data_IF_616562151773
#
_entry.id   IF_616562151773
#
_cell.length_a   1.000
_cell.length_b   1.000
_cell.length_c   1.000
_cell.angle_alpha   90.00
_cell.angle_beta   90.00
_cell.angle_gamma   90.00
#
_symmetry.space_group_name_H-M   'P 1'
#
loop_
_entity.id
_entity.type
_entity.pdbx_description
1 polymer ?
#
# COMPACT_ATOMS: atom_id res chain seq x y z
N UNK A 1 -9.61 -3.48 -4.94
CA UNK A 1 -9.92 -4.10 -3.75
C UNK A 1 -11.35 -4.27 -3.46
N UNK A 2 -11.46 -5.56 -2.77
CA UNK A 2 -12.92 -5.28 -2.16
C UNK A 2 -12.75 -5.22 -0.49
N UNK A 3 -13.65 -4.66 -0.11
CA UNK A 3 -13.57 -4.59 1.63
C UNK A 3 -14.71 -5.35 2.09
N UNK A 4 -14.37 -6.22 3.09
CA UNK A 4 -15.12 -7.14 3.38
C UNK A 4 -15.75 -6.49 5.32
N UNK A 5 -16.28 -7.03 5.98
CA UNK A 5 -16.93 -6.68 7.09
C UNK A 5 -15.16 -6.90 8.00
N UNK A 6 -14.45 -8.14 7.93
CA UNK A 6 -13.95 -8.85 8.96
C UNK A 6 -12.21 -8.04 8.33
N UNK A 7 -12.21 -6.98 7.57
CA UNK A 7 -10.92 -6.43 7.29
C UNK A 7 -11.22 -4.72 8.07
N UNK A 8 -12.50 -4.61 8.33
CA UNK A 8 -12.38 -3.49 9.22
C UNK A 8 -11.90 -3.50 10.67
N UNK A 9 -11.33 -2.54 10.82
CA UNK A 9 -10.20 -2.07 12.09
C UNK A 9 -11.06 -1.07 13.06
N UNK A 10 -10.95 -1.69 14.56
CA UNK A 10 -11.98 -0.54 15.64
C UNK A 10 -11.72 0.74 15.33
N UNK A 11 -11.12 1.39 14.66
CA UNK A 11 -10.66 2.88 14.40
C UNK A 11 -11.35 3.10 13.17
N UNK A 12 -12.45 2.11 12.32
CA UNK A 12 -13.09 2.28 11.35
C UNK A 12 -12.91 2.13 9.95
N UNK A 13 -11.18 2.11 9.83
CA UNK A 13 -10.53 1.81 8.79
C UNK A 13 -10.56 0.47 8.10
N UNK A 14 -10.42 -0.25 7.10
CA UNK A 14 -9.84 -1.23 6.80
C UNK A 14 -8.88 -1.39 5.85
N UNK A 15 -8.25 -2.71 6.67
CA UNK A 15 -7.07 -3.20 6.34
C UNK A 15 -6.67 -4.41 5.30
N UNK A 16 -5.98 -4.21 4.71
CA UNK A 16 -5.75 -5.89 3.55
C UNK A 16 -4.73 -6.11 3.16
N UNK A 17 -4.46 -7.65 3.60
CA UNK A 17 -3.10 -8.24 2.91
C UNK A 17 -2.71 -8.22 1.29
N UNK A 18 -1.94 -7.52 1.31
CA UNK A 18 -1.37 -7.00 -0.41
C UNK A 18 -0.02 -8.28 -0.51
N UNK A 19 0.55 -8.33 -1.60
CA UNK A 19 1.81 -8.85 -2.31
C UNK A 19 2.53 -7.53 -2.77
N UNK A 20 3.38 -7.22 -2.57
CA UNK A 20 4.25 -6.94 -3.46
C UNK A 20 5.08 -7.28 -4.00
N UNK A 21 4.88 -7.33 -5.35
CA UNK A 21 6.45 -8.38 -6.35
C UNK A 21 7.54 -7.07 -7.40
N UNK A 22 8.72 -7.30 -6.39
CA UNK A 22 9.60 -6.47 -7.03
C UNK A 22 10.02 -7.39 -7.99
N UNK A 23 10.55 -6.43 -9.37
CA UNK A 23 11.17 -7.14 -10.03
C UNK A 23 12.36 -6.48 -11.09
N UNK A 24 13.66 -7.41 -11.08
CA UNK A 24 14.48 -5.98 -11.80
C UNK A 24 14.60 -4.84 -11.07
N UNK A 25 14.88 -4.75 -9.69
CA UNK A 25 15.13 -3.78 -8.87
C UNK A 25 15.83 -3.85 -7.79
N UNK A 26 16.98 -3.53 -7.20
CA UNK A 26 17.61 -3.78 -6.05
C UNK A 26 18.07 -2.22 -5.53
N UNK A 27 17.51 -2.08 -4.23
CA UNK A 27 17.75 -0.72 -3.92
C UNK A 27 16.54 0.16 -2.89
N UNK A 28 16.58 1.31 -2.63
CA UNK A 28 16.12 1.78 -1.72
C UNK A 28 14.43 2.02 -2.52
N UNK A 29 13.23 1.73 -2.02
CA UNK A 29 12.14 2.12 -1.85
C UNK A 29 10.96 2.67 -1.11
N UNK A 30 10.68 3.85 -1.47
CA UNK A 30 9.41 4.46 -0.65
C UNK A 30 8.03 4.33 -1.50
N UNK A 31 7.05 3.78 -0.43
CA UNK A 31 5.41 3.27 -0.57
C UNK A 31 4.84 4.27 0.02
N UNK A 32 3.98 5.29 -0.40
CA UNK A 32 3.12 6.27 0.06
C UNK A 32 1.68 6.02 -0.62
N UNK A 33 0.44 6.00 0.26
CA UNK A 33 -0.26 6.04 -0.27
C UNK A 33 -1.41 7.20 -0.32
N UNK A 34 -2.65 7.49 -0.95
CA UNK A 34 -3.54 8.44 -0.90
C UNK A 34 -4.80 8.35 -1.58
N UNK A 35 -5.67 8.58 -0.28
CA UNK A 35 -7.03 8.51 -1.29
C UNK A 35 -7.13 9.79 -2.06
N UNK A 36 -7.52 9.62 -3.47
CA UNK A 36 -7.69 10.72 -4.48
C UNK A 36 -8.95 10.76 -4.56
N UNK A 37 -9.89 10.75 -4.52
CA UNK A 37 -11.36 10.82 -4.57
C UNK A 37 -12.04 11.70 -4.18
N UNK A 38 -11.44 11.72 -2.70
CA UNK A 38 -11.79 12.47 -1.16
C UNK A 38 -10.78 12.18 -0.48
N UNK A 39 -11.20 13.08 0.74
CA UNK A 39 -10.36 13.12 1.95
C UNK A 39 -10.63 11.83 2.49
N UNK A 40 -9.82 11.14 3.48
CA UNK A 40 -9.36 10.07 4.09
C UNK A 40 -7.94 9.48 4.03
N UNK A 41 -7.90 8.10 4.96
CA UNK A 41 -7.01 7.64 5.73
C UNK A 41 -6.85 6.70 4.32
N UNK A 42 -5.34 6.31 3.98
CA UNK A 42 -4.83 5.55 3.07
C UNK A 42 -3.53 5.20 4.07
N UNK A 43 -3.09 4.22 3.68
CA UNK A 43 -1.32 3.51 4.05
C UNK A 43 -1.18 2.29 3.37
N UNK A 44 0.23 2.41 3.41
CA UNK A 44 1.00 0.75 3.07
C UNK A 44 2.15 0.84 3.88
N UNK A 45 2.10 -0.59 4.50
CA UNK A 45 2.86 -1.23 5.09
C UNK A 45 3.77 -2.30 4.73
N UNK A 46 4.96 -2.24 4.21
CA UNK A 46 6.06 -3.99 3.91
C UNK A 46 5.54 -5.02 5.76
N UNK A 47 5.13 -5.81 5.74
CA UNK A 47 5.20 -6.66 7.25
C UNK A 47 6.19 -7.27 7.98
N UNK A 48 7.12 -7.04 7.53
CA UNK A 48 8.70 -7.76 8.17
C UNK A 48 9.73 -6.78 7.61
N UNK A 49 9.74 -5.74 6.83
CA UNK A 49 11.37 -5.04 6.84
C UNK A 49 10.77 -3.66 6.40
N UNK A 50 11.62 -2.42 6.64
CA UNK A 50 11.17 -1.38 6.16
C UNK A 50 11.08 -0.75 7.88
N UNK A 51 10.53 0.89 7.48
CA UNK A 51 10.16 1.98 8.38
C UNK A 51 9.26 2.87 7.92
N UNK A 52 8.48 3.73 9.20
CA UNK A 52 7.71 4.47 8.51
C UNK A 52 8.54 5.92 8.05
N UNK A 53 8.79 6.02 7.00
CA UNK A 53 9.40 7.36 6.57
C UNK A 53 8.56 8.19 5.08
N UNK A 54 8.88 9.83 5.41
CA UNK A 54 7.96 10.81 4.83
C UNK A 54 6.94 10.21 4.23
N UNK A 55 6.01 9.93 5.29
CA UNK A 55 4.36 9.82 4.94
C UNK A 55 4.61 8.50 4.32
N UNK A 56 4.97 7.61 4.20
CA UNK A 56 4.88 6.28 3.78
C UNK A 56 5.92 5.07 4.47
N UNK A 57 5.87 3.98 3.78
CA UNK A 57 7.17 3.14 3.75
C UNK A 57 7.94 3.18 3.17
N UNK A 58 9.45 2.93 3.77
CA UNK A 58 10.50 2.61 3.32
C UNK A 58 11.04 1.31 3.57
N UNK A 59 11.85 0.94 2.31
CA UNK A 59 12.43 -0.41 2.31
C UNK A 59 13.68 -0.53 1.65
N UNK A 60 15.07 -0.67 2.01
CA UNK A 60 15.82 -0.97 1.45
C UNK A 60 15.63 -2.93 0.58
N UNK A 61 15.66 -3.17 -0.93
CA UNK A 61 15.63 -3.91 -1.95
C UNK A 61 16.34 -4.72 -1.94
N UNK A 62 17.45 -5.52 -0.83
CA UNK A 62 19.11 -6.24 -1.32
C UNK A 62 18.54 -7.50 -2.27
N UNK A 63 17.68 -7.63 -3.19
CA UNK A 63 16.90 -8.59 -4.21
C UNK A 63 16.99 -7.52 -5.42
N UNK A 64 17.19 -7.81 -6.42
CA UNK A 64 16.23 -7.75 -7.84
C UNK A 64 14.78 -7.76 -7.51
N UNK A 65 14.92 -8.90 -7.04
CA UNK A 65 13.14 -9.61 -7.16
C UNK A 65 13.26 -10.56 -5.79
N UNK A 66 11.97 -9.47 -5.58
CA UNK A 66 11.54 -9.60 -4.07
C UNK A 66 10.10 -9.88 -4.10
N UNK A 67 9.45 -10.67 -2.81
CA UNK A 67 8.16 -10.91 -2.67
C UNK A 67 7.98 -10.71 -1.15
N UNK A 68 7.35 -9.28 -0.98
CA UNK A 68 7.19 -8.81 0.27
C UNK A 68 5.46 -8.83 0.41
N UNK A 69 4.88 -9.41 1.96
CA UNK A 69 3.92 -9.43 2.25
C UNK A 69 3.72 -8.25 3.15
N UNK A 70 2.97 -6.97 2.94
CA UNK A 70 2.37 -6.28 3.07
C UNK A 70 0.82 -6.24 3.52
N UNK A 71 0.38 -4.94 4.33
CA UNK A 71 -0.71 -4.43 4.53
C UNK A 71 -0.95 -2.80 3.64
N UNK A 72 -2.47 -2.70 3.35
CA UNK A 72 -3.02 -1.48 2.88
C UNK A 72 -3.89 -1.02 3.94
N UNK A 73 -3.93 0.08 3.94
CA UNK A 73 -4.83 0.42 5.21
C UNK A 73 -5.75 1.57 4.07
N UNK A 74 -7.16 1.40 4.26
CA UNK A 74 -8.27 2.35 3.66
C UNK A 74 -9.10 3.07 4.48
N UNK A 75 -9.88 4.18 4.38
CA UNK A 75 -10.38 5.00 5.08
C UNK A 75 -11.83 4.16 4.75
N UNK A 76 -12.21 3.53 3.33
CA UNK A 76 -13.25 2.70 2.93
C UNK A 76 -13.91 2.82 1.65
N UNK A 77 -14.67 2.45 1.00
CA UNK A 77 -15.13 2.33 -0.33
C UNK A 77 -14.71 4.02 -1.18
N UNK A 78 -14.11 3.83 -2.04
CA UNK A 78 -13.24 4.84 -2.81
C UNK A 78 -12.73 4.59 -3.79
N UNK A 79 -11.44 6.13 -4.03
CA UNK A 79 -10.71 5.99 -5.24
C UNK A 79 -9.40 5.99 -4.41
N UNK A 80 -8.19 5.16 -4.93
CA UNK A 80 -6.66 4.83 -3.79
C UNK A 80 -5.75 5.14 -5.03
N UNK A 81 -4.81 6.25 -4.27
CA UNK A 81 -3.45 5.34 -5.38
C UNK A 81 -2.01 5.35 -4.14
N UNK A 82 -0.86 4.32 -4.92
CA UNK A 82 0.16 4.20 -4.23
C UNK A 82 1.01 5.15 -5.60
N UNK A 83 1.97 5.73 -4.64
CA UNK A 83 2.93 6.49 -4.90
C UNK A 83 4.08 5.63 -4.67
N UNK A 84 5.02 4.87 -5.63
CA UNK A 84 6.12 3.82 -5.58
C UNK A 84 7.43 4.81 -6.26
N UNK A 85 8.16 5.24 -5.05
CA UNK A 85 9.78 5.69 -5.69
C UNK A 85 10.47 4.87 -5.68
N UNK A 86 11.32 4.01 -6.51
CA UNK A 86 12.71 3.84 -6.58
C UNK A 86 13.57 4.96 -6.85
N UNK A 87 15.30 4.75 -6.62
CA UNK A 87 15.90 5.59 -7.80
C UNK A 87 15.86 5.86 -8.49
N UNK A 88 15.74 4.80 -9.25
CA UNK A 88 15.79 4.87 -10.92
C UNK A 88 14.08 5.35 -11.79
N UNK A 89 13.26 5.35 -10.45
CA UNK A 89 11.79 4.66 -11.33
C UNK A 89 10.95 5.85 -10.12
N UNK A 90 9.75 6.05 -10.54
CA UNK A 90 8.37 6.48 -10.02
C UNK A 90 7.52 6.43 -10.42
N UNK A 91 6.54 5.32 -9.63
CA UNK A 91 5.32 4.52 -10.08
C UNK A 91 4.04 5.08 -9.27
N UNK A 92 2.81 5.40 -10.00
CA UNK A 92 1.70 5.50 -9.33
C UNK A 92 1.03 4.52 -9.88
N UNK A 93 0.09 4.23 -8.61
CA UNK A 93 -0.69 2.51 -8.90
C UNK A 93 -1.98 2.97 -8.22
N UNK A 94 -3.08 3.26 -9.22
CA UNK A 94 -4.53 3.48 -8.84
C UNK A 94 -5.03 2.39 -9.05
N UNK A 95 -6.49 2.17 -7.49
CA UNK A 95 -7.21 1.48 -7.56
C UNK A 95 -8.57 1.75 -6.80
N UNK A 96 -9.11 0.97 -6.86
CA UNK A 96 -10.40 1.37 -6.68
C UNK A 96 -10.88 0.49 -5.19
N UNK A 97 -11.32 0.83 -3.77
CA UNK A 97 -12.00 0.03 -3.02
C UNK A 97 -13.29 0.04 -3.01
N UNK A 98 -14.10 -1.13 -2.89
CA UNK A 98 -15.38 -1.01 -2.97
C UNK A 98 -15.89 -1.94 -2.33
N UNK A 99 -16.95 -1.73 -1.40
CA UNK A 99 -17.66 -2.76 -0.50
C UNK A 99 -17.51 -4.15 -1.09
N UNK A 100 -17.62 -5.07 -0.30
CA UNK A 100 -17.92 -6.53 -0.76
C UNK A 100 -19.39 -6.61 -0.71
N UNK A 101 -20.52 -6.95 -1.86
CA UNK A 101 -21.61 -7.45 -2.02
C UNK A 101 -21.82 -8.57 -0.99
N UNK A 102 -22.84 -8.42 -0.23
CA UNK A 102 -23.21 -9.28 1.38
C UNK A 102 -23.96 -10.54 0.64
#
# INVERSE_FOLDING_TARGET
>A
MELRPDDRQPNGTYEKKVRWLGAGYAGPVLVRAARIDAPGAAGATFSYVGEERDGGHYAYLIRENNDLPARTTVAGPGCYAYQVDGATFSVTVVFRAVASAG
#
